data_IF_954839008585
#
_entry.id   IF_954839008585
#
_cell.length_a   1.000
_cell.length_b   1.000
_cell.length_c   1.000
_cell.angle_alpha   90.00
_cell.angle_beta   90.00
_cell.angle_gamma   90.00
#
_symmetry.space_group_name_H-M   'P 1'
#
loop_
_entity.id
_entity.type
_entity.pdbx_description
1 polymer ?
#
# COMPACT_ATOMS: atom_id res chain seq x y z
N UNK A 1 11.54 -8.20 -19.69
CA UNK A 1 12.33 -7.16 -18.78
C UNK A 1 13.81 -7.65 -17.94
N UNK A 2 14.30 -6.77 -19.09
CA UNK A 2 16.02 -7.32 -17.99
C UNK A 2 16.30 -6.92 -17.04
N UNK A 3 17.46 -7.34 -16.10
CA UNK A 3 18.17 -6.99 -15.08
C UNK A 3 17.99 -5.29 -14.39
N UNK A 4 18.71 -4.87 -15.92
CA UNK A 4 18.86 -2.93 -15.57
C UNK A 4 17.03 -2.84 -15.43
N UNK A 5 16.48 -2.68 -16.11
CA UNK A 5 15.01 -2.44 -15.62
C UNK A 5 14.31 -2.98 -14.51
N UNK A 6 14.57 -4.26 -14.20
CA UNK A 6 14.36 -4.58 -12.93
C UNK A 6 14.95 -3.95 -11.95
N UNK A 7 16.27 -3.47 -11.95
CA UNK A 7 17.05 -3.01 -10.83
C UNK A 7 16.45 -1.08 -10.78
N UNK A 8 15.64 -0.38 -11.93
CA UNK A 8 15.10 0.60 -12.48
C UNK A 8 13.61 0.78 -11.24
N UNK A 9 12.95 -0.70 -11.82
CA UNK A 9 12.07 -0.51 -10.94
C UNK A 9 11.90 -0.63 -9.31
N UNK A 10 12.94 -1.80 -8.82
CA UNK A 10 13.28 -1.93 -7.60
C UNK A 10 12.96 -0.44 -6.91
N UNK A 11 14.18 0.28 -7.42
CA UNK A 11 14.54 1.92 -7.26
C UNK A 11 13.52 2.69 -7.32
N UNK A 12 12.47 2.57 -7.97
CA UNK A 12 11.48 3.36 -7.94
C UNK A 12 10.12 2.98 -7.14
N UNK A 13 10.08 1.61 -6.81
CA UNK A 13 9.33 1.19 -6.10
C UNK A 13 9.91 1.04 -4.63
N UNK A 14 10.79 1.10 -3.94
CA UNK A 14 11.86 1.62 -3.02
C UNK A 14 11.73 3.34 -2.71
N UNK A 15 11.59 3.94 -3.62
CA UNK A 15 11.58 5.48 -3.43
C UNK A 15 9.85 5.77 -3.45
N UNK A 16 9.07 5.44 -3.63
CA UNK A 16 7.63 5.15 -3.56
C UNK A 16 7.51 5.01 -1.86
N UNK A 17 8.11 3.84 -1.17
CA UNK A 17 7.32 3.60 -0.58
C UNK A 17 8.21 4.71 1.16
N UNK A 18 9.58 5.00 0.52
CA UNK A 18 9.87 6.07 1.62
C UNK A 18 9.14 7.75 1.18
N UNK A 19 8.90 8.00 0.34
CA UNK A 19 8.05 8.70 -0.02
C UNK A 19 6.22 8.90 0.80
N UNK A 20 6.02 7.39 0.80
CA UNK A 20 4.74 7.02 1.42
C UNK A 20 3.61 7.54 0.36
N UNK A 21 4.01 6.98 -1.17
CA UNK A 21 3.09 7.32 -2.19
C UNK A 21 2.64 6.37 -2.29
N UNK A 22 0.98 6.48 -2.13
CA UNK A 22 0.05 5.34 -2.29
C UNK A 22 0.23 5.07 -4.05
N UNK A 23 0.23 6.12 -4.80
CA UNK A 23 -0.26 6.27 -6.27
C UNK A 23 1.06 5.20 -6.54
N UNK A 24 2.19 6.00 -6.95
CA UNK A 24 3.37 5.35 -7.07
C UNK A 24 3.56 3.85 -6.60
N UNK A 25 2.93 3.58 -5.04
CA UNK A 25 3.39 2.12 -5.23
C UNK A 25 2.40 1.59 -6.30
N UNK A 26 1.05 1.65 -6.07
CA UNK A 26 -0.21 0.49 -7.10
C UNK A 26 0.70 0.95 -8.66
N UNK A 27 1.25 2.13 -8.88
CA UNK A 27 2.05 2.09 -10.26
C UNK A 27 3.12 1.19 -10.25
N UNK A 28 3.85 0.60 -9.25
CA UNK A 28 5.03 -0.16 -9.39
C UNK A 28 4.54 -1.04 -8.94
N UNK A 29 3.19 -2.07 -8.48
CA UNK A 29 2.63 -3.04 -8.52
C UNK A 29 2.30 -3.92 -10.00
N UNK A 30 1.78 -2.61 -10.65
CA UNK A 30 0.83 -3.19 -11.66
C UNK A 30 1.96 -2.95 -12.88
N UNK A 31 3.40 -2.12 -12.36
CA UNK A 31 4.53 -2.29 -14.03
C UNK A 31 4.77 -3.86 -13.22
N UNK A 32 4.97 -4.35 -12.23
CA UNK A 32 5.62 -5.69 -11.41
C UNK A 32 4.43 -6.75 -12.19
N UNK A 33 3.09 -6.78 -11.81
CA UNK A 33 1.83 -7.89 -12.73
C UNK A 33 2.29 -7.79 -13.73
N UNK A 34 2.40 -6.84 -14.59
CA UNK A 34 2.36 -6.62 -16.03
C UNK A 34 4.09 -7.61 -16.61
N UNK A 35 5.05 -7.45 -16.13
CA UNK A 35 6.03 -7.50 -16.96
C UNK A 35 6.98 -8.74 -15.65
N UNK A 36 6.28 -9.09 -14.34
CA UNK A 36 6.91 -10.27 -13.40
C UNK A 36 6.74 -11.68 -14.67
N UNK A 37 6.41 -12.05 -15.23
CA UNK A 37 5.75 -13.11 -16.33
C UNK A 37 6.96 -13.71 -17.70
N UNK A 38 7.52 -12.41 -17.72
CA UNK A 38 8.58 -12.44 -18.29
C UNK A 38 9.90 -11.86 -18.38
N UNK A 39 10.04 -12.37 -16.80
CA UNK A 39 11.33 -12.12 -16.41
C UNK A 39 11.68 -13.51 -16.41
N UNK A 40 13.13 -13.75 -16.56
CA UNK A 40 13.63 -15.21 -16.61
C UNK A 40 14.54 -15.12 -15.00
N UNK A 41 13.17 -15.65 -14.16
CA UNK A 41 13.54 -16.27 -12.78
C UNK A 41 14.39 -17.09 -12.32
N UNK A 42 14.93 -17.98 -13.03
CA UNK A 42 16.13 -19.07 -12.77
C UNK A 42 17.43 -18.21 -13.97
N UNK A 43 17.66 -17.34 -14.30
CA UNK A 43 18.45 -16.05 -14.13
C UNK A 43 19.34 -15.73 -13.06
N UNK A 44 20.54 -16.17 -12.89
CA UNK A 44 21.42 -15.72 -11.61
C UNK A 44 21.39 -14.59 -11.31
N UNK A 45 21.60 -13.27 -12.14
CA UNK A 45 21.59 -12.23 -12.35
C UNK A 45 19.93 -11.42 -12.08
N UNK A 46 19.24 -12.05 -12.05
CA UNK A 46 17.69 -11.43 -11.45
C UNK A 46 17.60 -11.64 -10.22
N UNK A 47 17.74 -12.81 -9.58
CA UNK A 47 16.79 -13.62 -8.39
C UNK A 47 17.48 -12.50 -7.30
N UNK A 48 19.09 -12.01 -7.17
CA UNK A 48 18.95 -10.92 -5.96
C UNK A 48 17.93 -9.50 -6.28
N UNK A 49 17.64 -9.28 -7.34
CA UNK A 49 16.86 -8.13 -7.38
C UNK A 49 15.39 -8.66 -7.42
N UNK A 50 14.96 -9.93 -7.69
CA UNK A 50 13.41 -10.22 -7.55
C UNK A 50 13.59 -9.99 -5.85
N UNK A 51 14.61 -11.11 -5.07
CA UNK A 51 14.41 -11.32 -3.82
C UNK A 51 13.73 -10.08 -2.93
N UNK A 52 14.86 -8.28 -3.42
CA UNK A 52 14.59 -7.20 -3.05
C UNK A 52 13.13 -6.71 -3.11
N UNK A 53 12.65 -6.59 -4.83
CA UNK A 53 11.51 -6.41 -4.86
C UNK A 53 10.30 -7.28 -4.31
N UNK A 54 10.25 -8.25 -3.87
CA UNK A 54 9.81 -9.29 -2.71
C UNK A 54 9.77 -8.89 -1.65
N UNK A 55 10.86 -8.19 -0.84
CA UNK A 55 10.85 -7.68 0.00
C UNK A 55 9.88 -6.24 0.07
N UNK A 56 10.68 -5.67 -0.75
CA UNK A 56 9.99 -4.03 -0.87
C UNK A 56 8.35 -3.95 -1.04
N UNK A 57 7.60 -5.38 -1.50
CA UNK A 57 6.50 -5.58 -2.15
C UNK A 57 5.60 -5.47 -0.93
N UNK A 58 6.24 -7.11 0.36
CA UNK A 58 5.82 -7.00 1.36
C UNK A 58 5.49 -5.86 2.27
N UNK A 59 6.72 -4.88 2.68
CA UNK A 59 6.46 -3.72 3.14
C UNK A 59 5.66 -2.69 2.33
N UNK A 60 5.66 -2.68 1.54
CA UNK A 60 4.33 -1.88 0.87
C UNK A 60 2.83 -2.20 1.26
N UNK A 61 2.74 -3.57 0.98
CA UNK A 61 1.57 -4.01 1.43
C UNK A 61 1.07 -4.02 3.25
N UNK A 62 2.18 -3.81 3.64
CA UNK A 62 1.77 -3.73 5.39
C UNK A 62 1.68 -2.36 5.45
N UNK A 63 2.57 -1.34 4.74
CA UNK A 63 2.43 0.38 4.95
C UNK A 63 0.84 0.40 4.44
N UNK A 64 0.34 0.09 3.36
CA UNK A 64 -1.33 -0.06 2.72
C UNK A 64 -1.93 -0.28 4.11
N UNK A 65 -2.23 -2.05 4.35
CA UNK A 65 -2.78 -1.96 5.31
C UNK A 65 -3.20 -1.23 6.83
N UNK A 66 -1.88 -0.72 6.96
CA UNK A 66 -1.96 -0.27 7.82
C UNK A 66 -2.61 1.26 8.24
N UNK A 67 -2.38 1.97 6.89
CA UNK A 67 -3.49 3.42 6.66
C UNK A 67 -4.27 2.98 6.12
N UNK A 68 -5.04 1.84 5.36
CA UNK A 68 -6.37 1.47 5.50
C UNK A 68 -6.86 1.32 6.25
N UNK A 69 -6.26 0.56 7.76
CA UNK A 69 -6.94 0.38 9.37
C UNK A 69 -7.06 1.62 10.11
N UNK A 70 -6.04 2.37 9.94
CA UNK A 70 -5.84 4.09 10.44
C UNK A 70 -7.15 4.84 9.89
N UNK A 71 -7.69 4.56 8.61
CA UNK A 71 -8.98 5.37 8.02
C UNK A 71 -10.22 4.87 8.41
N UNK A 72 -10.24 3.37 8.81
CA UNK A 72 -11.71 2.93 9.28
C UNK A 72 -11.26 3.09 10.48
N UNK A 73 -10.44 3.16 11.23
CA UNK A 73 -10.46 3.81 12.95
C UNK A 73 -11.17 5.11 12.73
N UNK A 74 -10.72 5.68 12.08
CA UNK A 74 -11.07 7.17 12.03
C UNK A 74 -12.62 7.46 11.59
N UNK A 75 -13.21 6.75 10.56
CA UNK A 75 -14.41 6.32 9.78
C UNK A 75 -15.48 5.98 10.94
N UNK A 76 -14.65 4.58 11.76
CA UNK A 76 -15.61 4.13 12.99
C UNK A 76 -16.22 5.25 14.18
N UNK A 77 -14.62 6.03 14.42
CA UNK A 77 -14.89 7.16 15.40
C UNK A 77 -15.96 8.30 15.26
N UNK A 78 -15.81 8.42 13.74
CA UNK A 78 -16.62 9.42 13.32
C UNK A 78 -18.17 9.23 13.57
N UNK A 79 -18.38 7.68 13.08
CA UNK A 79 -20.28 7.40 13.19
C UNK A 79 -20.10 7.20 14.69
N UNK A 80 -19.70 7.03 15.56
CA UNK A 80 -19.85 6.79 17.05
C UNK A 80 -20.11 7.98 17.55
N UNK A 81 -19.54 9.50 17.24
CA UNK A 81 -19.85 10.48 17.57
C UNK A 81 -21.01 11.08 17.17
N UNK A 82 -21.23 10.82 16.12
CA UNK A 82 -22.58 11.07 15.05
C UNK A 82 -23.36 10.26 16.07
N UNK A 83 -23.73 8.95 16.20
CA UNK A 83 -24.31 8.44 16.85
C UNK A 83 -24.86 8.83 18.25
N UNK A 84 -23.86 9.38 18.82
CA UNK A 84 -23.66 10.28 20.37
C UNK A 84 -24.89 11.14 20.31
N UNK A 85 -23.95 11.81 19.07
CA UNK A 85 -24.60 13.31 19.48
C UNK A 85 -26.31 13.66 19.28
N UNK A 86 -27.01 12.47 18.64
CA UNK A 86 -27.93 12.13 17.78
C UNK A 86 -28.44 11.68 19.08
N UNK A 87 -28.09 10.88 20.06
CA UNK A 87 -28.54 10.32 21.59
C UNK A 87 -28.90 11.31 21.88
N UNK A 88 -27.87 12.29 22.90
CA UNK A 88 -27.80 13.95 23.35
C UNK A 88 -29.00 14.59 22.41
N UNK A 89 -28.79 14.86 21.20
CA UNK A 89 -30.37 15.98 20.97
C UNK A 89 -31.78 14.94 21.39
N UNK A 90 -31.87 13.84 20.56
CA UNK A 90 -33.02 13.54 21.10
C UNK A 90 -33.60 13.35 23.01
N UNK A 91 -32.74 13.03 23.71
CA UNK A 91 -32.57 13.63 25.07
C UNK A 91 -32.77 14.67 25.32
N UNK A 92 -32.49 15.79 24.77
CA UNK A 92 -32.63 17.20 25.11
C UNK A 92 -34.26 17.71 24.88
N UNK A 93 -34.35 17.15 23.56
CA UNK A 93 -35.73 16.96 23.05
C UNK A 93 -36.87 16.37 23.68
N UNK A 94 -36.63 15.70 24.81
CA UNK A 94 -37.85 14.63 25.29
C UNK A 94 -37.57 15.43 27.30
N UNK A 95 -37.18 16.57 27.10
CA UNK A 95 -37.39 16.94 28.34
C UNK A 95 -38.45 18.31 28.19
#
# INVERSE_FOLDING_TARGET
MNQQELTKLLAFYQRALNERSVENIERSVNLLQKHLPAVDQTAEENLDVLAKLKQVHLEATLFIQNERDLVKAEMDSLGNNRARDFAYQKTQLSR
#
